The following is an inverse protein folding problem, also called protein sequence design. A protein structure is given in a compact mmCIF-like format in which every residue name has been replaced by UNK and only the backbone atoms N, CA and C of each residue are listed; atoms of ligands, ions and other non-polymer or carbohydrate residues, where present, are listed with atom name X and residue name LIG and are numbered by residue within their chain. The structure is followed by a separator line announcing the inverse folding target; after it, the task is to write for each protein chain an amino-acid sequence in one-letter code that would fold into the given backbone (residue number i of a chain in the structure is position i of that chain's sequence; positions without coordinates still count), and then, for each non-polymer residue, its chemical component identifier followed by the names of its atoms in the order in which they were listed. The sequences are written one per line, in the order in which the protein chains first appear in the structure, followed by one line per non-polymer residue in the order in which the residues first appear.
data_IF_755599977122
#
_entry.id   IF_755599977122
#
_cell.length_a   1.000
_cell.length_b   1.000
_cell.length_c   1.000
_cell.angle_alpha   90.00
_cell.angle_beta   90.00
_cell.angle_gamma   90.00
#
_symmetry.space_group_name_H-M   'P 1'
#
loop_
_entity.id
_entity.type
_entity.pdbx_description
1 polymer ?
#
# COMPACT_ATOMS: atom_id res chain seq x y z
N UNK A 1 -4.35 -41.35 8.14
CA UNK A 1 -4.61 -40.09 8.94
C UNK A 1 -3.76 -38.91 8.11
N UNK A 2 -4.39 -37.49 7.59
CA UNK A 2 -3.22 -36.67 7.20
C UNK A 2 -4.29 -35.54 8.17
N UNK A 3 -4.77 -35.98 9.30
CA UNK A 3 -5.34 -34.65 9.94
C UNK A 3 -4.67 -34.04 11.04
N UNK A 4 -3.10 -33.97 10.85
CA UNK A 4 -2.19 -33.30 11.74
C UNK A 4 -1.85 -32.26 10.85
N UNK A 5 -1.75 -31.73 9.64
CA UNK A 5 -1.02 -31.01 9.07
C UNK A 5 -1.89 -29.69 8.77
N UNK A 6 -1.62 -28.71 9.08
CA UNK A 6 -1.75 -27.32 8.98
C UNK A 6 -2.02 -26.61 7.33
N UNK A 7 -2.34 -26.83 6.55
CA UNK A 7 -2.67 -26.20 5.40
C UNK A 7 -2.24 -24.58 5.14
N UNK A 8 -1.37 -24.76 4.51
CA UNK A 8 -0.72 -23.48 4.41
C UNK A 8 -1.15 -22.62 2.81
N UNK A 9 -2.00 -21.44 2.68
CA UNK A 9 -2.18 -21.06 1.48
C UNK A 9 -1.06 -19.68 1.81
N UNK A 10 -0.84 -19.45 0.20
CA UNK A 10 0.23 -18.56 0.38
C UNK A 10 -0.20 -17.59 -0.75
N UNK A 11 -1.12 -16.12 -0.18
CA UNK A 11 -1.23 -14.92 -0.67
C UNK A 11 -0.07 -14.09 -1.29
N UNK A 12 -0.08 -13.85 -2.52
CA UNK A 12 1.12 -13.01 -2.61
C UNK A 12 0.34 -11.37 -3.35
N UNK A 13 0.48 -10.58 -2.31
CA UNK A 13 0.69 -9.12 -2.60
C UNK A 13 1.05 -8.46 -3.40
N UNK A 14 1.18 -7.74 -4.24
CA UNK A 14 2.18 -6.76 -4.63
C UNK A 14 1.72 -5.14 -4.96
N UNK A 15 2.56 -4.37 -4.08
CA UNK A 15 2.06 -2.87 -4.09
C UNK A 15 3.41 -2.09 -4.77
N UNK A 16 2.89 -1.64 -5.24
CA UNK A 16 3.37 0.10 -6.31
C UNK A 16 3.13 1.32 -5.47
N UNK A 17 4.64 1.86 -4.82
CA UNK A 17 4.58 3.00 -4.38
C UNK A 17 4.46 4.22 -5.01
N UNK A 18 3.84 5.03 -5.66
CA UNK A 18 4.42 6.46 -6.25
C UNK A 18 4.38 7.38 -5.23
N UNK A 19 5.22 8.38 -5.31
CA UNK A 19 5.99 9.23 -5.23
C UNK A 19 6.24 10.42 -5.73
N UNK A 20 5.26 11.28 -6.12
CA UNK A 20 5.48 12.59 -7.08
C UNK A 20 6.74 13.43 -6.73
N UNK A 21 7.35 13.74 -7.49
CA UNK A 21 8.71 14.64 -7.23
C UNK A 21 7.96 16.11 -7.07
N UNK A 22 7.90 16.19 -5.67
CA UNK A 22 7.98 17.64 -4.92
C UNK A 22 9.41 18.21 -5.51
N UNK A 23 9.20 19.03 -6.43
CA UNK A 23 9.59 20.13 -6.94
C UNK A 23 10.24 21.29 -5.56
N UNK A 24 11.31 21.31 -5.06
CA UNK A 24 11.83 22.48 -4.06
C UNK A 24 11.09 23.75 -3.94
N UNK A 25 10.62 24.25 -5.47
CA UNK A 25 9.91 24.92 -6.11
C UNK A 25 8.59 25.50 -4.93
N UNK A 26 7.74 24.20 -4.90
CA UNK A 26 6.56 24.42 -4.53
C UNK A 26 6.43 24.27 -3.06
N UNK A 27 7.61 24.44 -1.74
CA UNK A 27 7.28 24.47 -0.56
C UNK A 27 7.10 26.29 -0.36
N UNK A 28 7.93 27.33 -1.23
CA UNK A 28 7.84 28.57 -1.64
C UNK A 28 7.01 29.34 -1.82
N UNK A 29 5.55 28.55 -3.51
CA UNK A 29 4.33 29.48 -3.88
C UNK A 29 3.15 29.09 -2.57
N UNK A 30 4.07 27.89 -2.01
CA UNK A 30 2.04 27.78 -1.26
C UNK A 30 1.89 28.43 -0.28
N UNK A 31 2.87 30.00 0.19
CA UNK A 31 2.23 30.95 0.89
C UNK A 31 1.55 31.98 0.55
N UNK A 32 1.24 32.18 -0.64
CA UNK A 32 0.98 33.16 -1.49
C UNK A 32 -0.71 33.29 -1.79
N UNK A 33 -1.32 32.29 -2.10
CA UNK A 33 -2.65 32.02 -2.81
C UNK A 33 -3.66 31.11 -2.07
N UNK A 34 -4.53 31.29 -1.37
CA UNK A 34 -5.61 29.98 -0.83
C UNK A 34 -6.20 29.57 -1.64
N UNK A 35 -6.99 29.82 -2.57
CA UNK A 35 -7.92 29.85 -3.54
C UNK A 35 -7.66 28.61 -5.01
N UNK A 36 -6.67 29.60 -5.42
CA UNK A 36 -5.28 28.86 -6.27
C UNK A 36 -5.09 27.12 -6.42
N UNK A 37 -4.29 27.11 -4.82
CA UNK A 37 -4.21 25.86 -4.09
C UNK A 37 -5.11 24.61 -4.37
N UNK A 38 -6.79 25.22 -3.71
CA UNK A 38 -7.28 23.69 -3.87
C UNK A 38 -7.61 23.51 -5.48
N UNK A 39 -7.44 23.73 -6.37
CA UNK A 39 -7.97 23.61 -8.28
C UNK A 39 -6.21 22.87 -8.47
N UNK A 40 -5.01 23.19 -7.65
CA UNK A 40 -3.69 22.47 -8.02
C UNK A 40 -3.90 21.42 -7.11
N UNK A 41 -3.95 21.48 -6.38
CA UNK A 41 -4.20 19.99 -5.44
C UNK A 41 -4.95 18.81 -6.05
N UNK A 42 -5.92 19.45 -6.54
CA UNK A 42 -7.10 18.61 -7.27
C UNK A 42 -6.54 17.82 -8.86
N UNK A 43 -5.85 19.11 -8.78
CA UNK A 43 -5.13 18.12 -10.44
C UNK A 43 -4.13 17.37 -10.27
N UNK A 44 -3.08 17.73 -9.27
CA UNK A 44 -1.69 16.62 -8.78
C UNK A 44 -2.48 16.01 -8.29
N UNK A 45 -3.63 15.53 -7.41
CA UNK A 45 -4.35 13.98 -7.17
C UNK A 45 -5.08 13.58 -8.26
N UNK A 46 -5.10 14.05 -9.64
CA UNK A 46 -5.66 13.81 -10.10
C UNK A 46 -3.80 12.94 -11.50
N UNK A 47 -3.34 13.38 -11.61
CA UNK A 47 -2.26 13.30 -11.86
C UNK A 47 -1.68 12.03 -11.59
N UNK A 48 -1.08 12.19 -9.81
CA UNK A 48 -0.93 11.09 -9.16
C UNK A 48 -1.99 9.53 -9.33
N UNK A 49 -3.14 9.62 -9.44
CA UNK A 49 -3.95 9.06 -9.81
C UNK A 49 -4.01 8.19 -10.72
N UNK A 50 -4.01 8.80 -12.13
CA UNK A 50 -3.25 8.74 -13.62
C UNK A 50 -2.12 7.53 -13.46
N UNK A 51 -0.88 8.18 -12.67
CA UNK A 51 0.69 7.54 -12.83
C UNK A 51 -0.09 6.70 -12.23
N UNK A 52 -0.50 6.29 -10.82
CA UNK A 52 -0.83 4.75 -10.42
C UNK A 52 -1.71 4.23 -11.43
N UNK A 53 -2.96 4.58 -12.37
CA UNK A 53 -3.37 3.23 -13.19
C UNK A 53 -2.72 3.38 -14.10
N UNK A 54 -1.30 4.11 -14.89
CA UNK A 54 -1.06 3.67 -15.47
C UNK A 54 0.32 2.80 -14.98
N UNK A 55 0.66 2.97 -14.12
CA UNK A 55 2.05 1.64 -13.27
C UNK A 55 0.89 0.42 -13.18
N UNK A 56 0.02 0.38 -12.99
CA UNK A 56 -0.59 -0.72 -12.59
C UNK A 56 -1.13 -1.65 -13.92
N UNK A 57 -1.41 -0.82 -15.01
CA UNK A 57 -1.69 -1.39 -16.47
C UNK A 57 -0.42 -1.91 -16.68
N UNK A 58 0.47 -1.00 -16.88
CA UNK A 58 1.70 -1.96 -16.96
C UNK A 58 2.46 -2.93 -16.37
N UNK A 59 2.41 -3.38 -14.90
CA UNK A 59 2.89 -4.11 -13.72
C UNK A 59 1.41 -5.38 -14.43
N UNK A 60 0.44 -5.05 -14.44
CA UNK A 60 -0.80 -6.33 -14.99
C UNK A 60 -0.52 -6.71 -16.37
N UNK A 61 0.02 -5.86 -17.68
CA UNK A 61 0.43 -6.41 -18.35
C UNK A 61 1.91 -7.52 -18.37
N UNK A 62 3.05 -6.74 -17.73
CA UNK A 62 3.98 -7.51 -17.57
C UNK A 62 3.90 -8.98 -16.78
N UNK A 63 2.65 -8.96 -15.56
CA UNK A 63 2.72 -9.92 -15.13
C UNK A 63 1.34 -10.74 -15.81
N UNK A 64 1.06 -10.85 -16.80
CA UNK A 64 -0.42 -11.27 -17.74
C UNK A 64 0.15 -12.87 -17.40
N UNK A 65 1.43 -13.57 -17.62
CA UNK A 65 1.01 -14.98 -17.31
C UNK A 65 0.73 -15.61 -15.65
N UNK A 66 0.73 -14.75 -14.75
CA UNK A 66 0.48 -14.69 -13.63
C UNK A 66 -0.45 -14.67 -13.55
N UNK A 67 -2.00 -14.08 -13.93
CA UNK A 67 -3.46 -14.01 -13.95
C UNK A 67 -3.42 -12.92 -12.44
N UNK A 68 -2.45 -12.30 -12.92
CA UNK A 68 -2.38 -10.64 -11.67
C UNK A 68 -3.98 -10.63 -11.40
N UNK A 69 -4.22 -10.26 -10.12
CA UNK A 69 -6.06 -9.39 -9.94
C UNK A 69 -5.82 -8.51 -9.17
N UNK A 70 -6.06 -7.09 -9.57
CA UNK A 70 -6.33 -5.97 -9.07
C UNK A 70 -7.52 -5.85 -8.34
N UNK A 71 -6.77 -5.46 -6.70
CA UNK A 71 -8.11 -5.33 -5.69
C UNK A 71 -9.10 -4.38 -6.03
N UNK A 72 -10.00 -4.22 -5.75
CA UNK A 72 -11.20 -3.21 -5.72
C UNK A 72 -12.40 -3.24 -4.83
N UNK A 73 -12.66 -2.10 -5.20
CA UNK A 73 -14.15 -1.56 -4.24
C UNK A 73 -15.46 -2.87 -4.68
N UNK A 74 -15.80 -3.66 -3.56
CA UNK A 74 -16.72 -4.60 -4.25
C UNK A 74 -18.45 -4.47 -3.52
N UNK A 75 -19.49 -4.29 -3.85
CA UNK A 75 -20.99 -4.33 -3.20
C UNK A 75 -21.19 -5.96 -2.65
N UNK A 76 -21.69 -6.07 -1.69
CA UNK A 76 -21.77 -7.40 -0.53
C UNK A 76 -23.65 -6.79 -0.21
N UNK A 77 -24.21 -7.55 -0.53
CA UNK A 77 -25.93 -6.95 -0.54
C UNK A 77 -26.12 -5.34 -0.44
N UNK A 78 -25.89 -4.70 0.61
CA UNK A 78 -26.60 -3.26 0.21
C UNK A 78 -24.87 -2.27 0.85
N UNK A 79 -23.91 -3.08 0.89
CA UNK A 79 -22.92 -2.11 1.41
C UNK A 79 -21.47 -2.15 0.51
N UNK A 80 -20.85 -1.66 0.43
CA UNK A 80 -19.82 -1.30 -0.55
C UNK A 80 -18.75 -1.65 0.36
N UNK A 81 -17.79 -2.52 0.20
CA UNK A 81 -16.16 -3.20 0.66
C UNK A 81 -14.96 -2.83 -0.57
N UNK A 82 -13.58 -3.05 0.54
CA UNK A 82 -12.82 -2.91 -0.26
C UNK A 82 -11.54 -3.60 0.14
N UNK A 83 -11.24 -4.50 -1.06
CA UNK A 83 -10.18 -5.43 -0.99
C UNK A 83 -8.70 -4.44 -0.55
N UNK A 84 -9.00 -3.66 -0.92
CA UNK A 84 -7.29 -2.90 -0.68
C UNK A 84 -7.21 -2.64 1.02
N UNK A 85 -8.82 -2.04 1.16
CA UNK A 85 -8.66 -1.96 2.98
C UNK A 85 -8.66 -3.29 3.74
N UNK A 86 -9.14 -4.22 2.82
CA UNK A 86 -8.94 -5.84 3.65
C UNK A 86 -7.31 -6.30 3.43
N UNK A 87 -6.76 -5.68 2.53
CA UNK A 87 -5.25 -6.23 2.62
C UNK A 87 -4.61 -5.49 3.64
N UNK A 88 -4.76 -3.78 4.12
CA UNK A 88 -4.52 -3.07 4.27
C UNK A 88 -4.93 -3.87 6.00
N UNK A 89 -5.65 -4.22 6.39
CA UNK A 89 -6.33 -4.48 7.47
C UNK A 89 -5.45 -5.88 7.84
N UNK A 90 -5.27 -6.88 7.05
CA UNK A 90 -4.80 -8.17 6.98
C UNK A 90 -3.37 -7.39 7.54
N UNK A 91 -2.39 -6.71 7.12
CA UNK A 91 -0.74 -6.25 7.55
C UNK A 91 -1.39 -5.82 8.75
N UNK A 92 -2.21 -5.38 9.31
CA UNK A 92 -1.82 -4.15 10.66
C UNK A 92 -2.92 -5.02 11.85
N UNK A 93 -3.66 -6.38 11.56
CA UNK A 93 -4.50 -6.94 12.39
C UNK A 93 -3.83 -8.46 12.44
N UNK A 94 -3.46 -8.75 11.54
CA UNK A 94 -2.79 -10.18 11.56
C UNK A 94 -4.09 -11.60 11.20
N UNK A 95 -5.39 -10.46 10.20
CA UNK A 95 -6.17 -11.18 10.36
C UNK A 95 -6.90 -10.62 8.79
N UNK A 96 -7.25 -11.80 8.10
CA UNK A 96 -8.30 -11.42 6.95
C UNK A 96 -9.70 -11.34 7.49
N UNK A 97 -10.11 -10.49 6.59
CA UNK A 97 -11.51 -9.65 7.19
C UNK A 97 -12.37 -9.04 6.01
N UNK A 98 -13.35 -9.10 6.07
CA UNK A 98 -13.80 -8.11 5.02
C UNK A 98 -14.22 -6.58 5.52
N UNK A 99 -13.40 -5.65 4.79
CA UNK A 99 -13.83 -4.39 5.45
C UNK A 99 -15.08 -3.45 4.47
N UNK A 100 -16.03 -2.97 5.13
CA UNK A 100 -16.53 -1.70 4.48
C UNK A 100 -15.70 -0.47 4.30
N UNK A 101 -16.62 0.02 3.11
CA UNK A 101 -15.87 1.80 3.24
C UNK A 101 -16.61 2.72 4.23
N UNK A 102 -15.41 2.94 5.10
CA UNK A 102 -15.90 3.78 6.67
C UNK A 102 -16.48 5.04 5.71
N UNK A 103 -17.58 6.13 6.55
CA UNK A 103 -17.99 7.53 5.81
C UNK A 103 -16.51 7.77 7.10
N UNK A 104 -15.33 7.69 7.27
CA UNK A 104 -14.42 8.44 8.19
C UNK A 104 -13.22 8.38 8.25
N UNK A 105 -12.36 8.76 8.93
CA UNK A 105 -10.61 8.30 9.02
C UNK A 105 -10.76 6.95 8.70
N UNK A 106 -9.85 6.60 7.81
CA UNK A 106 -9.41 5.18 7.89
C UNK A 106 -8.57 4.39 9.29
N UNK A 107 -7.81 5.75 9.47
CA UNK A 107 -6.68 5.08 10.70
C UNK A 107 -7.94 4.78 12.17
N UNK A 108 -8.63 5.61 11.88
CA UNK A 108 -9.56 4.96 12.99
C UNK A 108 -10.69 3.56 12.99
N UNK A 109 -10.73 3.18 11.58
CA UNK A 109 -11.68 2.36 11.00
C UNK A 109 -10.69 0.70 11.09
N UNK A 110 -9.55 1.22 10.81
CA UNK A 110 -8.54 -0.12 10.74
C UNK A 110 -8.15 -0.86 11.84
N UNK A 111 -7.10 -0.27 12.62
CA UNK A 111 -6.73 -0.39 13.75
C UNK A 111 -7.17 -1.09 14.70
N UNK A 112 -7.22 -2.30 15.09
CA UNK A 112 -7.92 -3.35 16.08
C UNK A 112 -7.14 -4.20 17.12
N UNK A 113 -5.97 -3.58 16.43
CA UNK A 113 -4.65 -4.59 16.59
C UNK A 113 -3.83 -3.84 17.13
N UNK A 114 -2.66 -4.52 18.42
CA UNK A 114 -1.87 -3.68 19.05
C UNK A 114 -0.49 -4.86 18.22
N UNK A 115 0.48 -3.86 17.47
CA UNK A 115 1.56 -4.02 16.87
C UNK A 115 2.77 -3.67 17.82
N UNK A 116 3.92 -4.82 17.64
CA UNK A 116 4.96 -4.78 18.26
C UNK A 116 6.09 -5.02 17.04
N UNK A 117 6.82 -4.28 16.82
CA UNK A 117 8.39 -3.86 15.99
C UNK A 117 9.56 -4.29 16.58
N UNK A 118 10.16 -5.17 16.20
CA UNK A 118 11.52 -5.81 16.16
C UNK A 118 12.60 -5.45 15.22
N UNK A 119 13.85 -5.98 15.39
CA UNK A 119 14.76 -5.80 14.05
C UNK A 119 14.31 -6.55 12.92
N UNK A 120 13.33 -7.48 12.94
CA UNK A 120 13.04 -8.00 12.01
C UNK A 120 11.69 -9.10 11.77
N UNK A 121 11.40 -9.04 13.43
CA UNK A 121 10.24 -9.11 13.69
C UNK A 121 8.89 -8.59 14.08
N UNK A 122 7.49 -8.86 13.53
CA UNK A 122 6.55 -8.20 13.99
C UNK A 122 5.84 -9.32 14.57
N UNK A 123 5.25 -8.63 16.55
CA UNK A 123 4.34 -9.45 16.90
C UNK A 123 2.84 -8.47 16.96
N UNK A 124 2.17 -9.53 16.39
CA UNK A 124 0.58 -9.11 16.80
C UNK A 124 -0.16 -9.77 18.09
N UNK A 125 -0.31 -9.13 18.99
CA UNK A 125 -1.57 -9.39 19.86
C UNK A 125 -2.52 -8.67 19.80
N UNK A 126 -3.53 -10.04 19.24
CA UNK A 126 -4.72 -10.23 19.26
C UNK A 126 -5.30 -10.85 20.71
N UNK A 127 -7.14 -10.25 20.82
CA UNK A 127 -7.55 -10.90 22.08
C UNK A 127 -7.40 -12.18 21.80
N UNK A 128 -7.36 -12.94 21.73
CA UNK A 128 -7.17 -14.31 21.83
C UNK A 128 -5.31 -15.18 21.37
N UNK A 129 -4.76 -14.45 20.83
CA UNK A 129 -3.85 -15.08 20.75
C UNK A 129 -2.64 -14.12 19.99
N UNK A 130 -1.13 -14.40 20.14
CA UNK A 130 -0.06 -14.15 19.49
C UNK A 130 0.43 -14.20 18.40
N UNK A 131 0.76 -13.76 17.26
CA UNK A 131 1.39 -14.15 16.18
C UNK A 131 2.84 -13.65 16.14
N UNK A 132 3.67 -14.18 14.86
CA UNK A 132 4.60 -13.68 15.01
C UNK A 132 4.94 -13.68 13.14
N UNK A 133 5.77 -12.49 13.11
CA UNK A 133 6.09 -12.41 11.53
C UNK A 133 7.36 -12.23 11.19
N UNK A 134 8.27 -12.88 9.89
CA UNK A 134 9.14 -11.84 9.66
C UNK A 134 9.58 -10.87 8.87
N UNK A 135 10.08 -10.21 8.87
CA UNK A 135 10.35 -9.14 7.37
C UNK A 135 12.08 -9.32 7.31
N UNK A 136 12.02 -9.17 5.84
CA UNK A 136 12.96 -9.71 4.95
C UNK A 136 12.92 -8.30 3.86
N UNK A 137 14.30 -7.37 3.94
CA UNK A 137 14.19 -5.88 3.72
C UNK A 137 15.06 -6.22 2.31
N UNK A 138 15.04 -6.96 0.98
CA UNK A 138 15.86 -6.60 0.16
C UNK A 138 15.81 -5.03 -0.45
N UNK A 139 16.97 -4.67 -0.52
CA UNK A 139 17.02 -3.61 -0.79
C UNK A 139 18.73 -3.32 -2.34
N UNK A 140 17.65 -3.57 -3.64
CA UNK A 140 18.59 -3.72 -4.84
C UNK A 140 18.63 -2.30 -5.72
N UNK A 141 20.06 -2.01 -5.28
CA UNK A 141 19.76 -0.20 -5.95
C UNK A 141 20.63 -0.56 -7.49
N UNK A 142 19.92 0.07 -8.44
CA UNK A 142 20.00 -0.19 -9.86
C UNK A 142 22.11 0.55 -9.74
N UNK A 143 22.63 -0.34 -10.08
CA UNK A 143 24.28 0.22 -10.61
C UNK A 143 23.79 1.55 -11.92
N UNK A 144 24.14 2.74 -11.45
CA UNK A 144 23.96 3.42 -12.81
C UNK A 144 24.67 2.90 -14.28
N UNK A 145 24.06 2.62 -15.14
CA UNK A 145 24.75 1.90 -16.44
C UNK A 145 24.93 3.46 -16.99
N UNK A 146 25.91 3.98 -16.72
CA UNK A 146 26.85 4.59 -18.15
C UNK A 146 26.14 6.36 -18.09
N UNK A 147 27.25 7.44 -17.73
CA UNK A 147 27.26 8.15 -18.51
C UNK A 147 26.59 9.70 -17.93
N UNK A 148 27.17 9.79 -16.33
CA UNK A 148 27.33 10.74 -15.82
C UNK A 148 27.32 11.53 -14.31
N UNK A 149 28.55 10.92 -14.18
CA UNK A 149 28.43 10.97 -12.55
C UNK A 149 28.41 12.50 -12.26
N UNK A 150 27.41 12.94 -11.68
CA UNK A 150 26.85 13.63 -10.20
C UNK A 150 25.26 13.55 -10.02
N UNK A 151 25.29 12.75 -8.57
CA UNK A 151 24.69 13.41 -7.88
C UNK A 151 24.61 12.45 -6.74
N UNK A 152 26.00 11.99 -5.79
CA UNK A 152 26.30 11.34 -4.45
C UNK A 152 25.41 12.26 -3.38
N UNK A 153 24.47 12.00 -2.17
CA UNK A 153 24.29 12.92 -1.51
C UNK A 153 23.03 14.08 -1.22
N UNK A 154 22.19 13.16 -1.08
CA UNK A 154 21.37 13.72 0.67
C UNK A 154 20.73 12.41 1.11
#
# INVERSE_FOLDING_TARGET
RLSAESLMVNEIYLTAVYRPAAGRARRWLSHVVANAQKEGQQRELADALEACARMARTLSASLARYEPRLLACYRDEHRWYSEVLEFIALLINGESRAVPLPNGPLAAALATTRLFFGNEVIEYRLPSATLAGGMLGIKEYPTPSGGDAECAAC
#
